data_IF_169667797223
#
_entry.id   IF_169667797223
#
_cell.length_a   1.000
_cell.length_b   1.000
_cell.length_c   1.000
_cell.angle_alpha   90.00
_cell.angle_beta   90.00
_cell.angle_gamma   90.00
#
_symmetry.space_group_name_H-M   'P 1'
#
loop_
_entity.id
_entity.type
_entity.pdbx_description
1 polymer ?
#
# COMPACT_ATOMS: atom_id res chain seq x y z
N UNK A 1 -1.26 -13.10 2.98
CA UNK A 1 -2.05 -12.04 3.20
C UNK A 1 -2.33 -11.00 4.45
N UNK A 2 -1.94 -9.92 3.41
CA UNK A 2 -2.21 -8.98 4.69
C UNK A 2 -2.95 -7.61 4.58
N UNK A 3 -3.67 -6.87 5.83
CA UNK A 3 -5.11 -5.75 5.01
C UNK A 3 -4.14 -4.80 4.68
N UNK A 4 -4.14 -4.09 3.65
CA UNK A 4 -4.23 -3.22 2.94
C UNK A 4 -3.82 -1.93 3.47
N UNK A 5 -4.85 -1.71 5.06
CA UNK A 5 -4.67 -0.72 5.64
C UNK A 5 -3.61 -0.87 6.71
N UNK A 6 -3.27 -2.15 7.24
CA UNK A 6 -2.36 -2.61 8.11
C UNK A 6 -0.65 -2.41 7.42
N UNK A 7 -0.67 -3.03 6.08
CA UNK A 7 0.53 -2.49 5.54
C UNK A 7 0.97 -1.33 4.93
N UNK A 8 0.27 -0.49 4.45
CA UNK A 8 0.50 1.33 4.20
C UNK A 8 0.77 1.75 5.44
N UNK A 9 -0.04 1.64 6.54
CA UNK A 9 0.06 2.51 7.88
C UNK A 9 1.57 1.88 8.20
N UNK A 10 1.77 0.40 8.22
CA UNK A 10 3.51 0.20 8.44
C UNK A 10 4.98 0.71 7.39
N UNK A 11 4.23 0.90 6.50
CA UNK A 11 4.92 1.76 5.39
C UNK A 11 5.02 3.09 5.82
N UNK A 12 4.22 3.86 6.04
CA UNK A 12 4.65 5.08 7.27
C UNK A 12 3.82 6.21 6.14
N UNK A 13 2.67 5.60 5.41
CA UNK A 13 1.34 6.36 4.89
C UNK A 13 0.62 7.05 5.63
N UNK A 14 0.55 6.86 7.11
CA UNK A 14 -0.27 7.60 7.76
C UNK A 14 -0.47 6.61 8.95
N UNK A 15 -2.31 6.85 9.57
CA UNK A 15 -2.18 6.43 10.82
C UNK A 15 -3.49 5.24 10.10
N UNK A 16 -3.89 4.57 10.61
CA UNK A 16 -5.08 3.42 10.14
C UNK A 16 -6.18 3.98 9.94
N UNK A 17 -6.78 5.31 10.76
CA UNK A 17 -7.88 5.69 9.87
C UNK A 17 -7.49 6.61 8.80
N UNK A 18 -6.55 7.20 8.99
CA UNK A 18 -6.12 8.13 7.48
C UNK A 18 -5.71 7.15 6.03
N UNK A 19 -5.15 5.70 6.29
CA UNK A 19 -5.12 5.27 5.05
C UNK A 19 -6.26 4.51 5.12
N UNK A 20 -7.17 4.17 5.99
CA UNK A 20 -8.79 3.92 5.10
C UNK A 20 -9.41 4.98 4.93
N UNK A 21 -8.96 6.02 5.11
CA UNK A 21 -9.59 7.16 4.15
C UNK A 21 -9.26 7.53 2.98
N UNK A 22 -7.58 7.22 3.32
CA UNK A 22 -7.15 6.88 1.29
C UNK A 22 -7.74 6.05 0.22
N UNK A 23 -8.15 5.05 1.54
CA UNK A 23 -8.61 3.40 0.69
C UNK A 23 -10.34 4.42 0.06
N UNK A 24 -11.12 4.62 1.34
CA UNK A 24 -11.92 5.41 0.60
C UNK A 24 -12.49 6.51 -0.29
N UNK A 25 -10.99 7.10 -0.56
CA UNK A 25 -11.30 8.05 -1.46
C UNK A 25 -10.61 7.71 -2.80
N UNK A 26 -10.20 6.20 -3.10
CA UNK A 26 -9.55 6.22 -4.25
C UNK A 26 -8.73 6.47 -4.49
N UNK A 27 -7.91 7.08 -3.44
CA UNK A 27 -6.30 7.62 -3.74
C UNK A 27 -4.95 6.16 -3.47
N UNK A 28 -5.73 4.90 -3.39
CA UNK A 28 -5.14 3.81 -3.48
C UNK A 28 -5.71 2.59 -4.56
N UNK A 29 -4.51 2.26 -5.59
CA UNK A 29 -5.36 1.83 -6.94
C UNK A 29 -4.17 0.72 -6.99
N UNK A 30 -4.75 -0.19 -8.41
CA UNK A 30 -4.01 -1.07 -9.18
C UNK A 30 -3.32 -0.87 -10.58
N UNK A 31 -2.12 -1.04 -10.50
CA UNK A 31 -2.22 -1.25 -12.35
C UNK A 31 -2.79 -0.64 -13.04
N UNK A 32 -4.12 -0.75 -13.19
CA UNK A 32 -5.24 -1.01 -13.91
C UNK A 32 -6.17 0.37 -13.11
N UNK A 33 -5.88 0.89 -12.57
CA UNK A 33 -6.87 1.29 -11.70
C UNK A 33 -8.12 0.98 -10.81
N UNK A 34 -7.65 -0.36 -10.48
CA UNK A 34 -8.53 -1.01 -9.31
C UNK A 34 -8.44 -0.50 -7.99
N UNK A 35 -9.76 -0.22 -7.87
CA UNK A 35 -10.09 0.33 -6.38
C UNK A 35 -9.89 -0.53 -5.37
N UNK A 36 -9.20 -0.30 -4.62
CA UNK A 36 -9.44 -1.09 -3.67
C UNK A 36 -10.19 -0.54 -2.02
N UNK A 37 -10.91 -1.49 -1.10
CA UNK A 37 -11.74 -1.03 0.06
C UNK A 37 -10.82 -1.29 1.09
N UNK A 38 -10.65 -0.98 2.46
CA UNK A 38 -10.43 -0.77 3.75
C UNK A 38 -10.38 -1.78 4.26
N UNK A 39 -10.94 -3.14 3.48
CA UNK A 39 -11.07 -4.18 3.87
C UNK A 39 -10.33 -5.42 3.33
N UNK A 40 -9.71 -4.89 2.16
CA UNK A 40 -9.05 -5.99 1.28
C UNK A 40 -7.77 -5.81 1.68
N UNK A 41 -7.56 -6.86 0.94
CA UNK A 41 -5.92 -7.74 1.56
C UNK A 41 -5.19 -8.30 0.30
N UNK A 42 -3.86 -7.94 0.21
CA UNK A 42 -2.52 -8.53 -0.63
C UNK A 42 -2.15 -9.53 0.13
N UNK A 43 -1.60 -10.47 -0.71
CA UNK A 43 -0.39 -11.35 -0.69
C UNK A 43 0.90 -10.89 -0.67
N UNK A 44 1.49 -10.54 0.31
CA UNK A 44 3.07 -10.08 0.36
C UNK A 44 3.76 -10.99 -0.39
N UNK A 45 3.81 -12.29 -0.36
CA UNK A 45 3.96 -13.09 -1.53
C UNK A 45 4.26 -12.81 -3.10
N UNK A 46 3.21 -12.64 -3.55
CA UNK A 46 2.49 -12.53 -4.36
C UNK A 46 3.61 -10.76 -5.14
N UNK A 47 4.99 -10.69 -5.59
CA UNK A 47 5.79 -9.29 -5.91
C UNK A 47 5.39 -8.58 -6.87
N UNK A 48 3.96 -9.38 -8.06
CA UNK A 48 3.36 -8.62 -8.93
C UNK A 48 2.50 -7.89 -8.87
N UNK A 49 1.13 -8.65 -7.98
CA UNK A 49 0.32 -7.28 -6.56
C UNK A 49 0.57 -6.27 -6.17
N UNK A 50 2.01 -6.77 -5.26
CA UNK A 50 2.85 -5.46 -4.98
C UNK A 50 3.13 -4.43 -5.51
N UNK A 51 4.00 -4.81 -6.56
CA UNK A 51 4.38 -3.93 -7.98
C UNK A 51 3.16 -2.99 -8.31
N UNK A 52 2.19 -3.68 -8.92
CA UNK A 52 0.94 -2.90 -9.22
C UNK A 52 -0.11 -1.94 -8.21
N UNK A 53 0.64 -1.93 -6.94
CA UNK A 53 0.06 -0.80 -5.78
C UNK A 53 0.50 0.92 -6.61
N UNK A 54 -0.45 1.76 -6.30
CA UNK A 54 -0.16 2.94 -6.75
C UNK A 54 -0.79 3.52 -5.21
N UNK A 55 -0.05 4.76 -4.87
CA UNK A 55 -0.48 5.46 -4.07
C UNK A 55 -0.37 6.69 -4.59
N UNK A 56 -1.69 7.75 -4.87
CA UNK A 56 -1.73 8.84 -5.56
C UNK A 56 -0.92 8.77 -6.97
N UNK A 57 -1.56 7.83 -7.80
CA UNK A 57 -0.62 7.44 -9.32
C UNK A 57 0.69 7.27 -8.93
N UNK A 58 1.36 7.26 -8.01
CA UNK A 58 3.07 6.47 -7.82
C UNK A 58 2.77 5.33 -7.16
N UNK A 59 3.77 4.49 -7.97
CA UNK A 59 4.68 3.32 -6.82
C UNK A 59 4.59 3.43 -5.51
N UNK A 60 3.50 2.28 -5.17
CA UNK A 60 3.78 1.79 -3.52
C UNK A 60 5.46 1.56 -3.24
N UNK A 61 5.81 2.29 -1.96
CA UNK A 61 7.42 2.02 -1.18
C UNK A 61 7.38 0.59 -1.77
N UNK A 62 8.82 0.40 -1.56
CA UNK A 62 9.14 -1.54 -1.58
C UNK A 62 8.53 -2.09 -0.01
N UNK A 63 8.15 -3.54 -0.94
CA UNK A 63 7.69 -4.13 0.51
C UNK A 63 8.64 -3.97 1.87
N UNK A 64 7.62 -4.31 3.37
CA UNK A 64 8.58 -4.90 3.95
C UNK A 64 9.61 -5.94 4.41
N UNK A 65 10.27 -5.88 4.93
CA UNK A 65 11.88 -6.47 4.66
C UNK A 65 12.84 -5.94 3.88
N UNK A 66 12.61 -4.51 2.79
CA UNK A 66 13.87 -4.39 2.70
C UNK A 66 14.22 -3.18 3.73
N UNK A 67 15.84 -3.33 4.10
CA UNK A 67 15.97 -1.66 5.00
C UNK A 67 16.42 -0.85 3.79
N UNK A 68 15.59 0.20 4.20
CA UNK A 68 16.67 1.25 3.28
C UNK A 68 17.57 2.46 4.43
N UNK A 69 19.24 1.65 4.14
CA UNK A 69 20.07 2.47 4.85
C UNK A 69 20.25 4.03 4.53
N UNK A 70 19.39 4.73 4.96
CA UNK A 70 19.41 6.39 4.96
C UNK A 70 20.93 6.77 5.61
N UNK A 71 22.07 7.23 4.29
CA UNK A 71 23.06 7.99 4.91
C UNK A 71 22.37 9.16 5.22
N UNK A 72 22.72 9.85 6.20
CA UNK A 72 22.40 11.65 6.49
C UNK A 72 23.37 12.34 5.76
#
# INVERSE_FOLDING_TARGET
MVKLVKLLANLGYGSRREVTRMLDNGWVSGWAGQVFDSDDSIDLADRAAYAALRIDDEPADPAPGMVLMLHK
#
